data_IF_650008302579
#
_entry.id   IF_650008302579
#
_cell.length_a   1.000
_cell.length_b   1.000
_cell.length_c   1.000
_cell.angle_alpha   90.00
_cell.angle_beta   90.00
_cell.angle_gamma   90.00
#
_symmetry.space_group_name_H-M   'P 1'
#
loop_
_entity.id
_entity.type
_entity.pdbx_description
1 polymer ?
#
# COMPACT_ATOMS: atom_id res chain seq x y z
N UNK A 1 -13.83 -33.99 -1.72
CA UNK A 1 -12.74 -32.91 -1.19
C UNK A 1 -11.43 -33.19 -1.72
N UNK A 2 -11.24 -32.41 -3.02
CA UNK A 2 -10.24 -32.33 -4.04
C UNK A 2 -8.55 -32.53 -3.33
N UNK A 3 -8.61 -33.26 -3.06
CA UNK A 3 -7.21 -33.24 -2.17
C UNK A 3 -6.85 -35.02 -2.27
N UNK A 4 -5.81 -35.73 -2.48
CA UNK A 4 -5.01 -37.26 -2.25
C UNK A 4 -4.35 -37.00 -0.50
N UNK A 5 -4.96 -38.13 0.06
CA UNK A 5 -4.20 -38.36 0.86
C UNK A 5 -3.80 -39.92 1.64
N UNK A 6 -2.74 -40.05 1.81
CA UNK A 6 -2.33 -41.47 2.25
C UNK A 6 -1.63 -41.56 3.91
N UNK A 7 -1.47 -42.84 3.96
CA UNK A 7 -0.56 -43.29 5.09
C UNK A 7 0.42 -43.87 5.36
N UNK A 8 1.43 -43.27 6.47
CA UNK A 8 2.80 -43.45 6.59
C UNK A 8 3.36 -44.83 6.23
N UNK A 9 2.25 -45.73 6.46
CA UNK A 9 2.37 -47.40 6.54
C UNK A 9 2.67 -47.66 5.44
N UNK A 10 2.31 -47.34 3.91
CA UNK A 10 1.54 -47.78 2.53
C UNK A 10 3.52 -47.01 1.90
N UNK A 11 3.77 -48.66 1.07
CA UNK A 11 4.76 -48.06 0.06
C UNK A 11 4.52 -47.50 -0.92
N UNK A 12 5.28 -47.07 -1.62
CA UNK A 12 5.55 -46.77 -2.73
C UNK A 12 4.38 -46.93 -4.10
N UNK A 13 4.32 -48.63 -4.19
CA UNK A 13 3.70 -48.84 -5.12
C UNK A 13 2.48 -48.89 -5.03
N UNK A 14 1.76 -49.21 -3.48
CA UNK A 14 0.88 -48.86 -3.10
C UNK A 14 0.13 -47.36 -3.15
N UNK A 15 1.18 -46.48 -3.08
CA UNK A 15 0.52 -44.61 -3.04
C UNK A 15 0.30 -44.52 -4.70
N UNK A 16 1.03 -45.23 -6.18
CA UNK A 16 1.26 -45.20 -7.28
C UNK A 16 -0.33 -45.51 -7.75
N UNK A 17 -0.74 -46.96 -7.22
CA UNK A 17 -1.79 -47.30 -7.50
C UNK A 17 -3.20 -46.99 -7.20
N UNK A 18 -3.01 -46.08 -5.73
CA UNK A 18 -4.58 -45.46 -5.41
C UNK A 18 -4.08 -44.21 -6.14
N UNK A 19 -2.92 -43.31 -6.52
CA UNK A 19 -2.69 -42.01 -7.68
C UNK A 19 -3.73 -42.19 -8.68
N UNK A 20 -3.60 -43.66 -9.31
CA UNK A 20 -3.47 -43.88 -10.62
C UNK A 20 -5.71 -44.09 -10.99
N UNK A 21 -6.25 -44.48 -9.51
CA UNK A 21 -7.50 -44.70 -9.56
C UNK A 21 -8.21 -43.33 -8.97
N UNK A 22 -7.49 -42.86 -7.88
CA UNK A 22 -8.60 -41.64 -7.44
C UNK A 22 -8.05 -40.31 -8.45
N UNK A 23 -7.11 -39.93 -8.56
CA UNK A 23 -5.84 -38.98 -9.00
C UNK A 23 -6.79 -38.15 -10.31
N UNK A 24 -7.38 -38.44 -10.57
CA UNK A 24 -8.45 -37.86 -11.64
C UNK A 24 -9.44 -36.63 -10.69
N UNK A 25 -9.90 -37.47 -9.45
CA UNK A 25 -10.63 -36.09 -9.09
C UNK A 25 -9.90 -35.19 -7.95
N UNK A 26 -8.49 -35.26 -8.04
CA UNK A 26 -7.57 -34.20 -7.25
C UNK A 26 -7.43 -33.00 -7.78
N UNK A 27 -7.29 -32.12 -7.00
CA UNK A 27 -6.83 -30.73 -7.65
C UNK A 27 -5.29 -30.41 -8.09
N UNK A 28 -4.48 -30.81 -7.31
CA UNK A 28 -2.94 -31.06 -7.66
C UNK A 28 -2.62 -32.69 -7.34
N UNK A 29 -1.32 -33.06 -8.06
CA UNK A 29 -0.82 -34.08 -8.09
C UNK A 29 0.52 -34.01 -7.36
N UNK A 30 0.83 -32.76 -7.42
CA UNK A 30 2.32 -32.07 -6.97
C UNK A 30 2.42 -32.33 -5.41
N UNK A 31 1.85 -32.43 -4.46
CA UNK A 31 1.99 -32.65 -2.85
C UNK A 31 0.87 -33.70 -2.92
N UNK A 32 1.25 -35.04 -2.04
CA UNK A 32 0.53 -35.40 -1.31
C UNK A 32 0.54 -35.46 -0.03
N UNK A 33 -0.80 -35.51 0.55
CA UNK A 33 -0.89 -35.37 2.56
C UNK A 33 -0.84 -36.51 2.86
N UNK A 34 0.20 -36.65 3.98
CA UNK A 34 0.05 -37.89 4.71
C UNK A 34 -0.61 -37.72 5.38
N UNK A 35 -1.25 -38.52 6.48
CA UNK A 35 -2.25 -38.78 7.49
C UNK A 35 -2.86 -39.83 8.32
N UNK A 36 -3.07 -39.42 9.44
CA UNK A 36 -3.10 -40.43 10.44
C UNK A 36 -4.76 -41.17 10.34
N UNK A 37 -4.60 -42.43 11.23
CA UNK A 37 -6.24 -43.32 10.99
C UNK A 37 -7.45 -42.64 11.25
N UNK A 38 -7.25 -41.23 11.95
CA UNK A 38 -8.00 -40.24 12.41
C UNK A 38 -8.68 -39.20 11.30
N UNK A 39 -7.17 -38.46 10.18
CA UNK A 39 -7.45 -37.86 9.18
C UNK A 39 -6.48 -36.32 9.81
N UNK A 40 -5.49 -36.75 10.73
CA UNK A 40 -4.32 -35.50 11.16
C UNK A 40 -3.73 -35.67 10.51
N UNK A 41 -3.04 -34.45 9.77
CA UNK A 41 -2.06 -33.94 9.28
C UNK A 41 -0.79 -34.55 9.69
N UNK A 42 0.21 -35.17 8.94
CA UNK A 42 1.33 -35.96 10.15
C UNK A 42 2.62 -36.04 8.83
N UNK A 43 2.21 -35.07 7.51
CA UNK A 43 3.28 -35.20 6.16
C UNK A 43 2.59 -34.69 4.85
N UNK A 44 3.61 -34.35 4.50
CA UNK A 44 3.49 -34.43 2.69
C UNK A 44 4.35 -34.94 2.29
N UNK A 45 4.37 -35.29 1.18
CA UNK A 45 4.75 -36.23 -0.24
C UNK A 45 5.23 -35.49 -1.28
N UNK A 46 5.79 -34.93 -2.05
CA UNK A 46 6.21 -34.26 -3.18
C UNK A 46 6.31 -35.55 -4.33
N UNK A 47 5.41 -35.10 -5.58
CA UNK A 47 5.16 -35.76 -6.46
C UNK A 47 7.04 -36.57 -6.90
N UNK A 48 7.44 -35.39 -7.38
CA UNK A 48 9.25 -35.91 -7.24
C UNK A 48 10.07 -36.82 -6.52
N UNK A 49 9.31 -36.35 -5.17
CA UNK A 49 10.59 -37.68 -4.03
C UNK A 49 9.60 -38.89 -4.43
N UNK A 50 7.92 -39.14 -4.89
CA UNK A 50 6.89 -40.14 -5.13
C UNK A 50 7.73 -40.90 -6.01
N UNK A 51 7.68 -40.13 -7.76
CA UNK A 51 8.43 -41.07 -8.57
C UNK A 51 10.05 -41.03 -8.53
N UNK A 52 10.94 -40.89 -7.95
CA UNK A 52 12.52 -41.03 -7.87
C UNK A 52 12.71 -41.89 -6.53
N UNK A 53 11.62 -42.20 -5.60
CA UNK A 53 11.65 -43.30 -4.67
C UNK A 53 11.35 -44.89 -4.81
N UNK A 54 12.01 -45.88 -4.57
CA UNK A 54 11.75 -47.49 -4.73
C UNK A 54 10.42 -47.64 -4.71
N UNK A 55 9.70 -48.61 -5.50
CA UNK A 55 8.41 -49.16 -5.13
C UNK A 55 8.08 -49.73 -3.67
N UNK A 56 8.97 -49.99 -3.21
CA UNK A 56 8.81 -51.12 -1.80
C UNK A 56 9.11 -50.05 -0.37
N UNK A 57 9.74 -48.78 -0.49
CA UNK A 57 10.09 -48.03 0.12
C UNK A 57 8.41 -47.46 1.15
N UNK A 58 8.62 -47.13 1.99
CA UNK A 58 7.32 -46.74 2.75
C UNK A 58 7.27 -45.03 2.87
N UNK A 59 6.13 -44.28 2.91
CA UNK A 59 6.04 -43.29 2.84
C UNK A 59 6.65 -42.68 4.37
N UNK A 60 6.83 -43.38 5.75
CA UNK A 60 7.19 -42.70 6.65
C UNK A 60 9.15 -42.78 6.41
N UNK A 61 9.36 -43.35 5.86
CA UNK A 61 11.19 -43.37 4.92
C UNK A 61 11.55 -42.32 4.46
N UNK A 62 10.41 -41.51 3.61
CA UNK A 62 10.36 -40.34 2.90
C UNK A 62 10.12 -39.22 3.53
N UNK A 63 9.35 -38.78 4.08
CA UNK A 63 8.83 -37.85 4.36
C UNK A 63 9.80 -36.66 5.89
N UNK A 64 9.77 -35.51 5.76
CA UNK A 64 10.58 -34.99 6.58
C UNK A 64 9.53 -34.91 8.11
N UNK A 65 10.07 -35.05 9.18
CA UNK A 65 9.73 -34.39 10.35
C UNK A 65 9.46 -33.33 10.63
N UNK A 66 9.69 -32.39 9.79
CA UNK A 66 9.71 -30.42 9.49
C UNK A 66 8.11 -30.44 9.93
N UNK A 67 7.96 -29.26 10.64
CA UNK A 67 6.76 -28.57 10.59
C UNK A 67 6.31 -28.18 9.28
N UNK A 68 5.54 -28.95 9.12
CA UNK A 68 4.30 -28.35 7.56
C UNK A 68 3.79 -27.42 8.05
N UNK A 69 3.74 -26.38 6.91
CA UNK A 69 3.32 -25.28 6.69
C UNK A 69 1.32 -25.39 6.31
N UNK A 70 0.55 -24.84 7.15
CA UNK A 70 -0.37 -25.11 6.99
C UNK A 70 -1.18 -23.68 7.17
N UNK A 71 -2.70 -23.98 5.99
CA UNK A 71 -3.14 -22.94 6.26
C UNK A 71 -4.91 -23.02 7.24
N UNK A 72 -5.43 -22.17 7.65
CA UNK A 72 -6.66 -22.41 8.25
C UNK A 72 -7.91 -21.68 7.62
N UNK A 73 -8.81 -22.36 7.61
CA UNK A 73 -10.13 -22.00 6.77
C UNK A 73 -10.56 -20.75 6.79
N UNK A 74 -10.17 -20.29 8.11
CA UNK A 74 -10.33 -18.84 8.56
C UNK A 74 -9.40 -17.47 8.18
N UNK A 75 -8.13 -18.02 7.58
CA UNK A 75 -7.23 -17.21 7.80
C UNK A 75 -7.50 -16.07 6.27
N UNK A 76 -7.12 -14.91 6.04
CA UNK A 76 -6.94 -14.03 5.45
C UNK A 76 -6.07 -14.60 4.06
N UNK A 77 -6.97 -14.46 2.76
CA UNK A 77 -6.41 -14.37 1.29
C UNK A 77 -5.19 -14.06 1.04
N UNK A 78 -5.08 -12.85 1.73
CA UNK A 78 -3.50 -12.02 1.49
C UNK A 78 -2.21 -12.64 2.38
N UNK A 79 -3.03 -13.38 3.60
CA UNK A 79 -1.80 -13.86 4.31
C UNK A 79 -1.52 -15.55 4.01
N UNK A 80 -2.39 -15.83 3.29
CA UNK A 80 -2.07 -17.04 2.46
C UNK A 80 -1.22 -17.21 1.46
N UNK A 81 -1.24 -15.86 0.47
CA UNK A 81 -0.61 -15.34 -0.25
C UNK A 81 0.72 -15.11 -0.06
N UNK A 82 0.90 -14.48 1.20
CA UNK A 82 1.90 -14.23 2.15
C UNK A 82 2.80 -15.84 2.11
N UNK A 83 2.08 -16.62 2.47
CA UNK A 83 2.65 -18.28 3.14
C UNK A 83 3.43 -18.58 1.51
N UNK A 84 2.63 -18.80 0.51
CA UNK A 84 3.17 -19.20 -0.94
C UNK A 84 4.06 -18.22 -1.13
N UNK A 85 4.19 -16.78 -1.17
CA UNK A 85 5.24 -16.44 -1.56
C UNK A 85 6.91 -16.39 -1.10
N UNK A 86 6.75 -16.82 0.52
CA UNK A 86 7.81 -16.59 1.47
C UNK A 86 8.71 -18.58 1.35
N UNK A 87 7.41 -19.35 1.18
CA UNK A 87 7.85 -21.03 1.18
C UNK A 87 8.49 -21.58 -0.33
N UNK A 88 7.81 -20.86 -1.42
CA UNK A 88 8.14 -20.91 -2.59
C UNK A 88 7.22 -21.92 -3.04
N UNK A 89 6.29 -22.29 -2.55
CA UNK A 89 5.12 -23.75 -2.39
C UNK A 89 4.26 -23.66 -3.59
N UNK A 90 3.86 -25.09 -4.51
CA UNK A 90 2.87 -25.02 -5.14
C UNK A 90 1.65 -25.41 -4.73
N UNK A 91 1.55 -25.97 -3.71
CA UNK A 91 0.47 -25.97 -2.76
C UNK A 91 0.27 -26.44 -0.61
N UNK A 92 -0.52 -25.80 -0.50
CA UNK A 92 -0.04 -25.78 0.50
C UNK A 92 -2.14 -26.39 1.26
N UNK A 93 -2.19 -27.05 1.96
CA UNK A 93 -2.85 -27.97 3.29
C UNK A 93 -3.44 -27.33 4.16
N UNK A 94 -4.73 -27.08 4.03
CA UNK A 94 -5.85 -26.39 5.14
C UNK A 94 -6.15 -27.43 6.51
N UNK A 95 -6.00 -26.90 6.86
CA UNK A 95 -5.90 -27.46 8.63
C UNK A 95 -7.60 -26.92 9.35
N UNK A 96 -8.11 -27.86 9.91
CA UNK A 96 -8.97 -27.24 11.12
C UNK A 96 -8.44 -26.80 12.05
N UNK A 97 -9.04 -26.30 13.71
CA UNK A 97 -8.83 -25.94 14.27
C UNK A 97 -7.78 -27.32 15.39
N UNK A 98 -8.52 -28.20 15.06
CA UNK A 98 -7.44 -29.55 15.95
C UNK A 98 -6.41 -30.31 14.81
N UNK A 99 -6.25 -29.84 13.80
CA UNK A 99 -5.46 -29.85 12.60
C UNK A 99 -5.31 -31.18 11.82
N UNK A 100 -7.34 -31.34 11.48
CA UNK A 100 -7.42 -32.39 10.54
C UNK A 100 -7.37 -31.88 9.21
N UNK A 101 -7.03 -32.47 8.47
CA UNK A 101 -6.68 -32.08 6.94
C UNK A 101 -8.28 -31.93 6.45
N UNK A 102 -8.73 -30.87 6.22
CA UNK A 102 -10.34 -30.29 5.42
C UNK A 102 -10.28 -29.50 3.90
N UNK A 103 -8.87 -29.53 3.25
CA UNK A 103 -8.61 -29.10 1.76
C UNK A 103 -7.12 -28.99 1.29
N UNK A 104 -7.33 -28.36 0.49
CA UNK A 104 -5.86 -28.09 -0.41
C UNK A 104 -6.05 -26.62 -1.18
N UNK A 105 -5.14 -25.69 -1.20
CA UNK A 105 -4.87 -24.46 -1.89
C UNK A 105 -3.88 -24.73 -3.20
N UNK A 106 -3.81 -23.87 -4.26
CA UNK A 106 -3.25 -24.25 -5.33
C UNK A 106 -2.28 -22.67 -5.45
N UNK A 107 -1.41 -23.16 -5.96
CA UNK A 107 -0.39 -21.53 -6.84
C UNK A 107 -0.98 -20.84 -7.71
N UNK A 108 -2.27 -21.84 -8.62
CA UNK A 108 -2.81 -21.22 -9.69
C UNK A 108 -3.72 -20.09 -8.79
N UNK A 109 -4.86 -21.01 -7.82
CA UNK A 109 -5.67 -19.90 -7.02
C UNK A 109 -5.47 -18.90 -6.73
N UNK A 110 -3.73 -18.92 -6.18
CA UNK A 110 -3.59 -17.82 -5.61
C UNK A 110 -2.72 -17.03 -6.25
N UNK A 111 -2.63 -16.97 -7.60
CA UNK A 111 -2.22 -15.92 -8.63
C UNK A 111 -3.78 -15.10 -8.96
N UNK A 112 -4.82 -15.57 -8.94
CA UNK A 112 -5.80 -14.65 -9.07
C UNK A 112 -5.68 -13.59 -7.95
N UNK A 113 -5.49 -14.12 -6.72
CA UNK A 113 -5.99 -13.42 -5.57
C UNK A 113 -4.70 -12.94 -5.56
N UNK A 114 -3.55 -12.91 -6.19
CA UNK A 114 -2.46 -11.84 -5.71
C UNK A 114 -2.67 -10.73 -6.92
N UNK A 115 -3.44 -10.81 -8.08
CA UNK A 115 -4.48 -9.82 -8.74
C UNK A 115 -5.18 -9.29 -8.40
N UNK A 116 -6.42 -9.78 -7.63
CA UNK A 116 -7.06 -9.33 -7.09
C UNK A 116 -6.83 -7.89 -5.87
N UNK A 117 -5.58 -8.65 -4.73
CA UNK A 117 -5.25 -7.87 -3.81
C UNK A 117 -4.32 -6.75 -4.40
N UNK A 118 -3.75 -6.89 -5.40
CA UNK A 118 -3.11 -5.83 -6.28
C UNK A 118 -4.05 -4.57 -6.47
N UNK A 119 -5.07 -5.43 -7.56
CA UNK A 119 -6.54 -4.67 -8.04
C UNK A 119 -6.88 -3.87 -6.69
N UNK A 120 -7.65 -3.91 -5.72
CA UNK A 120 -7.97 -3.58 -3.97
C UNK A 120 -6.73 -2.67 -3.61
N UNK A 121 -5.63 -3.33 -3.38
CA UNK A 121 -4.59 -1.89 -3.15
C UNK A 121 -4.30 -0.47 -4.22
N UNK A 122 -4.66 -0.60 -5.73
CA UNK A 122 -4.93 0.71 -6.41
C UNK A 122 -5.98 1.07 -5.99
N UNK A 123 -7.01 0.49 -5.96
CA UNK A 123 -8.12 1.37 -5.91
C UNK A 123 -8.52 2.01 -4.58
N UNK A 124 -8.40 1.50 -3.19
CA UNK A 124 -7.87 2.05 -1.88
C UNK A 124 -6.71 3.27 -1.98
N UNK A 125 -6.13 3.30 -2.73
CA UNK A 125 -4.85 4.06 -2.67
C UNK A 125 -5.40 5.35 -3.70
N UNK A 126 -6.57 5.02 -4.65
CA UNK A 126 -7.17 5.85 -5.30
C UNK A 126 -8.21 6.87 -4.85
N UNK A 127 -8.84 6.33 -3.26
CA UNK A 127 -9.56 6.82 -2.24
C UNK A 127 -11.17 6.38 -2.57
N UNK A 128 -11.09 5.01 -2.86
CA UNK A 128 -12.64 3.84 -3.11
C UNK A 128 -12.64 3.23 -2.28
N UNK A 129 -13.38 2.38 -2.04
CA UNK A 129 -13.78 0.99 -1.00
C UNK A 129 -13.30 0.17 -2.64
N UNK A 130 -12.65 -0.99 -2.32
CA UNK A 130 -12.82 -1.87 -3.13
C UNK A 130 -13.96 -2.35 -3.85
N UNK A 131 -13.79 -2.67 -4.97
CA UNK A 131 -15.27 -3.49 -5.77
C UNK A 131 -14.94 -4.24 -5.98
N UNK A 132 -16.00 -5.09 -5.04
CA UNK A 132 -16.15 -6.59 -5.64
C UNK A 132 -16.52 -7.66 -6.97
N UNK A 133 -17.25 -6.65 -8.06
CA UNK A 133 -17.30 -7.10 -9.07
C UNK A 133 -16.71 -6.09 -9.96
N UNK A 134 -16.52 -6.85 -11.42
CA UNK A 134 -15.86 -5.80 -12.79
C UNK A 134 -16.67 -3.99 -12.47
N UNK A 135 -16.25 -3.50 -13.40
CA UNK A 135 -16.51 -2.02 -13.33
C UNK A 135 -17.81 -1.71 -14.07
N UNK A 136 -18.32 -2.77 -15.02
CA UNK A 136 -19.06 -2.66 -15.68
C UNK A 136 -20.52 -3.18 -15.49
N UNK A 137 -20.33 -3.77 -14.28
CA UNK A 137 -21.02 -5.30 -13.73
C UNK A 137 -21.56 -4.36 -13.20
N UNK A 138 -21.29 -3.49 -12.14
CA UNK A 138 -21.74 -2.77 -11.18
C UNK A 138 -22.91 -2.05 -11.23
N UNK A 139 -23.77 -2.09 -10.37
CA UNK A 139 -24.98 -0.45 -10.69
C UNK A 139 -24.25 0.45 -10.17
N UNK A 140 -25.17 1.80 -11.05
CA UNK A 140 -24.61 3.20 -10.59
C UNK A 140 -24.93 3.49 -9.34
N UNK A 141 -25.86 2.79 -8.33
CA UNK A 141 -26.11 3.25 -6.89
C UNK A 141 -25.14 2.38 -6.08
N UNK A 142 -24.29 1.26 -6.64
CA UNK A 142 -23.59 0.46 -5.83
C UNK A 142 -22.09 1.66 -6.02
N UNK A 143 -22.02 2.06 -7.40
CA UNK A 143 -20.77 2.51 -7.48
C UNK A 143 -20.57 4.10 -6.35
N UNK A 144 -21.81 4.56 -6.82
CA UNK A 144 -21.70 5.87 -5.53
C UNK A 144 -21.37 5.28 -4.58
N UNK A 145 -22.31 4.35 -3.71
CA UNK A 145 -21.60 4.24 -2.40
C UNK A 145 -20.70 3.80 -2.45
N UNK A 146 -19.07 3.08 -2.63
CA UNK A 146 -18.01 2.47 -2.57
C UNK A 146 -17.37 3.88 -2.86
N UNK A 147 -17.53 5.04 -3.85
CA UNK A 147 -16.90 6.22 -3.86
C UNK A 147 -17.10 7.58 -2.91
N UNK A 148 -18.59 7.09 -2.14
CA UNK A 148 -19.46 8.38 -1.55
C UNK A 148 -19.03 8.68 -0.16
N UNK A 149 -18.38 7.55 0.61
CA UNK A 149 -18.20 7.36 2.02
C UNK A 149 -16.78 8.19 1.87
N UNK A 150 -16.06 8.01 0.67
CA UNK A 150 -14.35 8.45 0.96
C UNK A 150 -14.87 9.94 0.46
N UNK A 151 -15.20 10.02 -0.08
CA UNK A 151 -15.43 11.66 -1.14
C UNK A 151 -16.16 12.67 0.05
N UNK A 152 -16.81 12.22 0.84
CA UNK A 152 -17.56 12.52 2.36
C UNK A 152 -16.57 12.74 3.17
N UNK A 153 -15.95 11.90 3.55
CA UNK A 153 -14.62 11.61 4.57
C UNK A 153 -13.84 12.93 3.92
N UNK A 154 -13.13 12.76 2.86
CA UNK A 154 -12.31 14.02 1.95
C UNK A 154 -12.82 15.10 2.26
N UNK A 155 -14.44 15.51 2.21
CA UNK A 155 -14.44 16.91 1.91
C UNK A 155 -14.83 17.34 3.47
N UNK A 156 -15.21 16.88 4.54
CA UNK A 156 -15.20 17.15 5.68
C UNK A 156 -13.90 17.54 6.00
N UNK A 157 -12.80 16.93 5.51
CA UNK A 157 -11.71 17.14 5.98
C UNK A 157 -10.87 18.63 5.37
N UNK A 158 -11.33 18.51 4.09
CA UNK A 158 -11.19 19.85 3.12
C UNK A 158 -11.54 20.92 4.13
N UNK A 159 -12.71 21.08 4.67
CA UNK A 159 -13.13 22.07 5.35
C UNK A 159 -12.45 22.53 6.60
N UNK A 160 -10.98 21.89 6.76
CA UNK A 160 -10.13 22.41 7.70
C UNK A 160 -9.38 23.47 6.36
N UNK A 161 -9.12 23.21 5.86
CA UNK A 161 -8.37 24.28 4.97
C UNK A 161 -9.25 25.49 4.58
N UNK A 162 -10.80 25.66 4.61
CA UNK A 162 -11.38 26.98 5.19
C UNK A 162 -10.70 27.50 5.92
N UNK A 163 -10.63 26.69 7.53
CA UNK A 163 -10.89 26.85 8.86
C UNK A 163 -9.12 27.72 8.45
N UNK A 164 -8.37 27.01 8.39
CA UNK A 164 -7.01 27.30 8.09
C UNK A 164 -7.09 28.99 7.41
N UNK A 165 -7.32 28.69 6.28
CA UNK A 165 -7.60 30.27 5.46
C UNK A 165 -8.51 31.20 6.14
N UNK A 166 -9.64 31.24 6.90
CA UNK A 166 -9.92 31.99 7.59
C UNK A 166 -9.45 32.21 8.27
N UNK A 167 -7.95 31.70 9.27
CA UNK A 167 -7.38 32.29 10.03
C UNK A 167 -6.44 33.27 9.87
N UNK A 168 -6.38 33.38 8.23
CA UNK A 168 -5.20 33.87 7.88
C UNK A 168 -5.88 35.42 6.88
N UNK A 169 -7.15 34.99 7.40
CA UNK A 169 -8.25 36.51 6.64
C UNK A 169 -7.57 37.84 6.08
N UNK A 170 -7.11 38.14 7.52
CA UNK A 170 -6.07 39.64 7.52
C UNK A 170 -4.74 39.68 6.73
N UNK A 171 -4.06 38.90 7.12
CA UNK A 171 -2.77 38.89 5.58
C UNK A 171 -3.58 38.27 4.59
N UNK A 172 -4.50 37.84 4.06
CA UNK A 172 -5.10 37.98 2.88
C UNK A 172 -5.85 39.04 2.37
N UNK A 173 -6.08 39.99 3.33
CA UNK A 173 -7.04 41.30 2.96
C UNK A 173 -5.83 42.09 2.48
N UNK A 174 -4.87 42.08 3.43
CA UNK A 174 -3.58 42.91 3.04
C UNK A 174 -2.92 42.64 1.68
N UNK A 175 -2.84 41.41 1.57
CA UNK A 175 -2.17 40.78 0.30
C UNK A 175 -2.65 40.01 -0.78
N UNK A 176 -3.67 40.17 -1.56
CA UNK A 176 -4.81 39.75 -1.86
C UNK A 176 -3.92 38.62 -3.15
N UNK A 177 -2.61 39.31 -3.85
CA UNK A 177 -1.99 38.61 -4.56
C UNK A 177 -1.51 37.27 -4.44
N UNK A 178 -0.99 37.20 -2.56
CA UNK A 178 -0.57 36.08 -1.94
C UNK A 178 -1.69 34.72 -2.38
N UNK A 179 -2.76 34.79 -3.00
CA UNK A 179 -3.82 34.12 -2.44
C UNK A 179 -3.42 33.42 -4.12
N UNK A 180 -2.97 34.06 -5.04
CA UNK A 180 -2.55 33.78 -6.17
C UNK A 180 -1.93 32.17 -6.51
N UNK A 181 -0.94 32.44 -5.54
CA UNK A 181 -0.38 31.16 -5.35
C UNK A 181 -0.13 30.16 -4.47
N UNK A 182 -1.37 30.12 -3.74
CA UNK A 182 -2.08 29.13 -2.75
C UNK A 182 -2.23 27.66 -3.85
N UNK A 183 -2.97 27.87 -4.96
CA UNK A 183 -2.62 26.27 -5.48
C UNK A 183 -2.22 25.64 -6.02
N UNK A 184 -0.56 26.58 -6.43
CA UNK A 184 0.63 25.90 -6.90
C UNK A 184 1.25 25.53 -5.64
N UNK A 185 1.47 26.16 -4.44
CA UNK A 185 1.63 25.57 -3.29
C UNK A 185 1.20 24.28 -2.85
N UNK A 186 -0.20 24.52 -2.52
CA UNK A 186 -0.62 22.96 -2.19
C UNK A 186 -0.44 21.95 -2.84
N UNK A 187 -0.89 22.32 -3.98
CA UNK A 187 -0.79 21.18 -4.97
C UNK A 187 0.61 20.28 -5.05
N UNK A 188 1.37 21.30 -5.23
CA UNK A 188 3.45 21.22 -4.71
C UNK A 188 3.29 19.73 -3.78
N UNK A 189 2.90 20.35 -2.71
CA UNK A 189 2.88 19.64 -1.62
C UNK A 189 1.74 18.06 -1.53
N UNK A 190 0.88 18.09 -1.99
CA UNK A 190 0.19 17.02 -2.06
C UNK A 190 0.32 15.88 -3.92
N UNK A 191 1.08 16.47 -4.64
CA UNK A 191 1.87 15.78 -5.35
C UNK A 191 2.87 14.98 -4.87
N UNK A 192 3.66 15.67 -4.03
CA UNK A 192 4.91 15.19 -3.74
C UNK A 192 4.83 14.36 -2.68
N UNK A 193 3.46 14.39 -2.10
CA UNK A 193 3.23 13.44 -1.06
C UNK A 193 2.28 12.02 -1.37
N UNK A 194 1.66 12.25 -2.77
CA UNK A 194 1.33 10.62 -3.38
C UNK A 194 2.09 10.44 -4.38
N UNK A 195 3.78 10.87 -4.52
CA UNK A 195 4.43 9.97 -4.99
C UNK A 195 5.20 9.46 -3.59
N UNK A 196 5.75 9.73 -2.66
CA UNK A 196 6.12 9.43 -1.25
C UNK A 196 5.49 8.48 -1.21
N UNK A 197 4.03 8.62 -0.95
CA UNK A 197 3.15 7.33 -0.42
C UNK A 197 2.97 5.95 -1.65
N UNK A 198 3.02 5.96 -2.97
CA UNK A 198 3.22 5.28 -3.53
C UNK A 198 4.06 4.54 -3.48
N UNK A 199 5.11 4.98 -3.66
CA UNK A 199 6.24 4.34 -3.44
C UNK A 199 7.00 3.24 -1.55
N UNK A 200 6.17 3.99 -0.80
CA UNK A 200 6.11 3.54 0.44
C UNK A 200 5.13 2.38 0.62
N UNK A 201 4.01 2.56 0.12
CA UNK A 201 2.86 1.66 -0.20
C UNK A 201 3.23 0.21 -0.96
N UNK A 202 3.97 0.44 -2.08
CA UNK A 202 4.38 -0.64 -2.86
C UNK A 202 5.39 -1.55 -1.94
N UNK A 203 6.40 -0.80 -1.76
CA UNK A 203 8.07 -0.98 -0.69
C UNK A 203 7.33 -1.63 0.26
N UNK A 204 6.30 -1.62 0.81
CA UNK A 204 5.87 -2.46 2.07
C UNK A 204 5.04 -3.44 1.30
N UNK A 205 4.54 -3.78 0.37
CA UNK A 205 3.37 -4.87 -0.27
C UNK A 205 4.45 -5.70 -1.01
N UNK A 206 5.66 -5.63 -1.26
CA UNK A 206 6.71 -6.08 -2.13
C UNK A 206 7.46 -6.41 -0.98
N UNK A 207 7.12 -6.48 0.52
CA UNK A 207 8.01 -6.41 1.73
C UNK A 207 9.63 -6.31 1.63
N UNK A 208 9.92 -5.16 0.79
CA UNK A 208 11.48 -4.27 0.44
C UNK A 208 11.83 -3.53 2.04
N UNK A 209 10.98 -3.50 2.43
CA UNK A 209 10.39 -2.35 3.61
C UNK A 209 9.44 -3.01 4.69
N UNK A 210 9.82 -2.36 6.16
CA UNK A 210 9.68 -3.13 7.25
C UNK A 210 9.42 -1.53 8.00
N UNK A 211 8.17 -1.68 8.85
CA UNK A 211 8.02 -0.86 10.14
C UNK A 211 9.17 -0.28 10.89
N UNK A 212 10.35 -1.55 11.48
CA UNK A 212 11.31 -0.94 11.69
C UNK A 212 12.21 -0.17 10.59
N UNK A 213 12.03 0.07 9.70
CA UNK A 213 13.06 0.99 8.79
C UNK A 213 13.05 2.82 8.74
N UNK A 214 11.96 2.27 9.28
CA UNK A 214 11.19 3.93 9.98
C UNK A 214 11.83 5.11 9.94
N UNK A 215 13.26 4.79 10.75
CA UNK A 215 14.35 6.03 10.61
C UNK A 215 15.01 6.38 9.23
N UNK A 216 15.18 5.27 8.31
CA UNK A 216 16.36 4.85 7.12
C UNK A 216 15.58 5.39 6.57
N UNK A 217 13.80 5.45 6.06
CA UNK A 217 13.03 6.37 5.78
C UNK A 217 13.22 7.47 5.79
N UNK A 218 12.39 7.93 6.58
CA UNK A 218 12.32 9.48 7.54
C UNK A 218 13.56 10.59 6.93
N UNK A 219 14.87 9.37 7.13
CA UNK A 219 15.95 10.60 6.30
C UNK A 219 16.27 10.64 4.91
N UNK A 220 16.18 9.43 4.50
CA UNK A 220 15.83 9.50 2.90
C UNK A 220 14.95 10.69 2.54
N UNK A 221 13.98 10.73 3.02
CA UNK A 221 12.54 11.59 2.27
C UNK A 221 13.31 13.22 3.10
N UNK A 222 13.91 12.96 4.21
CA UNK A 222 14.09 15.11 4.64
C UNK A 222 15.11 15.00 3.39
N UNK A 223 15.99 14.57 2.85
CA UNK A 223 17.04 14.37 2.10
C UNK A 223 16.15 15.10 0.93
N UNK A 224 15.31 13.85 0.16
CA UNK A 224 14.82 14.16 -1.26
C UNK A 224 14.27 15.59 -0.96
N UNK A 225 12.98 15.20 -0.34
CA UNK A 225 12.04 16.41 0.06
C UNK A 225 12.86 17.20 -0.14
N UNK A 226 13.87 17.85 0.72
CA UNK A 226 14.70 19.40 0.49
C UNK A 226 15.25 20.03 -0.84
N UNK A 227 15.65 18.30 -1.40
CA UNK A 227 15.99 18.73 -3.03
C UNK A 227 15.33 19.07 -3.79
N UNK A 228 14.13 18.28 -3.72
CA UNK A 228 12.87 18.38 -5.01
C UNK A 228 12.12 19.98 -4.14
N UNK A 229 11.91 20.17 -3.21
CA UNK A 229 11.51 21.11 -2.46
C UNK A 229 12.29 22.84 -3.14
N UNK A 230 13.62 22.30 -2.96
CA UNK A 230 14.57 23.43 -3.50
C UNK A 230 14.36 23.51 -5.05
N UNK A 231 14.45 22.21 -6.27
CA UNK A 231 14.31 22.44 -7.24
C UNK A 231 13.09 23.64 -7.31
N UNK A 232 11.53 23.15 -7.31
CA UNK A 232 10.69 23.60 -7.43
C UNK A 232 10.56 25.12 -6.75
N UNK A 233 11.03 25.02 -5.21
CA UNK A 233 11.34 27.00 -4.84
C UNK A 233 12.23 27.52 -6.04
N UNK A 234 13.35 27.05 -6.44
CA UNK A 234 14.29 27.75 -7.32
C UNK A 234 13.34 28.11 -8.75
N UNK A 235 12.43 27.60 -8.93
CA UNK A 235 11.68 27.59 -10.50
C UNK A 235 10.50 28.57 -9.49
N UNK A 236 10.04 28.31 -8.78
CA UNK A 236 8.74 29.23 -7.98
C UNK A 236 9.53 30.66 -8.34
N UNK A 237 10.54 30.73 -7.33
CA UNK A 237 11.39 32.49 -7.60
C UNK A 237 11.41 32.97 -8.66
N UNK A 238 12.31 32.29 -9.65
CA UNK A 238 12.53 32.95 -10.77
C UNK A 238 11.25 32.85 -11.49
N UNK A 239 10.03 32.16 -11.66
CA UNK A 239 8.79 32.43 -12.58
C UNK A 239 8.13 34.22 -11.93
N UNK A 240 8.18 34.11 -10.23
CA UNK A 240 7.91 35.49 -9.43
C UNK A 240 8.43 36.44 -10.25
N UNK A 241 9.89 36.55 -10.19
CA UNK A 241 10.27 37.71 -10.79
C UNK A 241 10.86 37.94 -11.62
N UNK A 242 10.91 36.90 -13.03
CA UNK A 242 10.22 36.85 -14.35
C UNK A 242 8.91 37.62 -14.46
N UNK A 243 8.13 37.25 -14.05
CA UNK A 243 6.16 37.92 -14.52
C UNK A 243 6.52 38.91 -13.81
N UNK A 244 7.24 39.34 -12.87
CA UNK A 244 7.49 40.84 -12.09
C UNK A 244 7.86 41.77 -13.26
N UNK A 245 8.98 41.33 -14.02
CA UNK A 245 10.18 42.00 -14.37
C UNK A 245 9.36 42.12 -16.15
N UNK A 246 8.57 41.12 -16.45
CA UNK A 246 8.04 41.33 -17.65
C UNK A 246 6.92 42.16 -18.18
N UNK A 247 5.92 42.46 -16.58
CA UNK A 247 4.99 43.59 -16.29
C UNK A 247 5.47 44.79 -16.07
N UNK A 248 6.92 45.30 -16.01
CA UNK A 248 7.54 45.96 -15.22
C UNK A 248 7.16 46.50 -14.45
N UNK A 249 6.93 45.80 -13.21
CA UNK A 249 6.66 46.05 -11.78
C UNK A 249 7.58 45.51 -10.80
N UNK A 250 8.99 45.22 -11.15
CA UNK A 250 9.86 44.59 -10.37
C UNK A 250 10.39 45.70 -9.28
N UNK A 251 9.81 45.39 -8.33
CA UNK A 251 10.33 45.87 -7.01
C UNK A 251 10.79 44.87 -6.05
N UNK A 252 11.13 45.66 -5.02
CA UNK A 252 11.92 44.68 -3.77
C UNK A 252 10.46 43.62 -3.14
N UNK A 253 9.20 43.92 -2.84
CA UNK A 253 8.17 43.50 -2.35
C UNK A 253 8.07 42.04 -3.67
N UNK A 254 8.40 42.50 -4.89
CA UNK A 254 8.20 40.98 -5.43
C UNK A 254 9.12 40.40 -5.52
N UNK A 255 10.47 40.43 -4.93
CA UNK A 255 11.47 39.68 -5.35
C UNK A 255 11.44 38.80 -3.71
N UNK A 256 10.80 39.31 -2.87
CA UNK A 256 10.46 39.05 -1.37
C UNK A 256 8.81 37.92 -1.40
N UNK A 257 8.58 38.62 -2.46
CA UNK A 257 7.15 37.42 -2.64
C UNK A 257 7.54 36.13 -3.35
N UNK A 258 8.52 36.16 -4.03
CA UNK A 258 9.31 35.39 -4.94
C UNK A 258 9.74 34.51 -4.19
N UNK A 259 10.86 34.87 -2.82
CA UNK A 259 11.82 34.17 -2.20
C UNK A 259 10.15 33.49 -1.28
N UNK A 260 9.07 33.97 -0.62
CA UNK A 260 8.42 33.68 0.11
C UNK A 260 7.43 32.48 -0.59
N UNK A 261 7.23 32.65 -1.66
CA UNK A 261 6.69 30.91 -2.54
C UNK A 261 7.91 30.02 -2.58
N UNK A 262 9.16 30.53 -2.88
CA UNK A 262 10.22 29.20 -2.80
C UNK A 262 10.23 28.84 -1.21
N UNK A 263 10.69 29.34 -0.52
CA UNK A 263 10.66 28.57 0.77
C UNK A 263 9.71 28.22 1.49
N UNK A 264 8.62 28.61 0.92
CA UNK A 264 6.91 27.50 1.28
C UNK A 264 6.70 26.45 0.43
N UNK A 265 7.73 26.23 -0.80
CA UNK A 265 7.66 25.01 -1.55
C UNK A 265 8.85 23.86 -1.31
N UNK A 266 9.54 24.96 -0.51
CA UNK A 266 10.54 24.06 0.43
C UNK A 266 9.82 23.29 1.18
N UNK A 267 9.60 23.78 2.38
CA UNK A 267 8.57 23.56 3.35
C UNK A 267 7.25 22.48 2.93
N UNK A 268 6.78 23.26 2.28
CA UNK A 268 5.43 22.11 1.96
C UNK A 268 5.52 20.96 1.40
N UNK A 269 6.53 20.64 0.28
CA UNK A 269 7.78 19.59 -0.36
C UNK A 269 7.74 18.52 0.72
N UNK A 270 8.56 19.37 1.42
CA UNK A 270 9.15 18.59 2.59
C UNK A 270 8.16 17.76 3.32
N UNK A 271 7.12 18.79 3.88
CA UNK A 271 6.01 18.24 4.93
C UNK A 271 5.04 17.03 3.93
N UNK A 272 4.81 17.95 2.72
CA UNK A 272 4.00 16.69 1.74
C UNK A 272 5.14 15.03 1.81
N UNK A 273 6.30 14.98 1.18
CA UNK A 273 6.80 14.18 1.37
C UNK A 273 6.95 13.13 2.43
N UNK A 274 7.17 13.75 3.67
CA UNK A 274 7.28 13.20 4.66
C UNK A 274 5.53 12.53 5.62
N UNK A 275 4.68 13.26 5.37
CA UNK A 275 3.22 12.37 5.45
C UNK A 275 2.90 11.43 4.31
N UNK A 276 3.16 11.30 2.89
CA UNK A 276 2.98 10.04 2.21
C UNK A 276 4.09 9.43 2.46
N UNK A 277 5.39 9.57 2.90
CA UNK A 277 6.09 8.14 3.49
C UNK A 277 5.96 7.83 5.27
N UNK A 278 5.37 8.17 5.33
CA UNK A 278 5.50 7.86 7.31
C UNK A 278 3.95 7.19 7.89
N UNK A 279 2.83 8.24 6.98
CA UNK A 279 1.11 7.60 7.27
C UNK A 279 1.12 6.55 6.78
N UNK A 280 1.47 5.73 5.71
CA UNK A 280 1.09 4.10 5.79
C UNK A 280 2.14 3.37 6.65
N UNK A 281 3.38 3.74 6.99
CA UNK A 281 4.21 3.22 8.12
C UNK A 281 3.24 3.04 9.89
N UNK A 282 2.80 4.69 9.57
CA UNK A 282 1.76 4.22 11.18
C UNK A 282 0.64 3.96 10.94
N UNK A 283 -0.25 3.52 9.70
CA UNK A 283 -1.19 2.87 9.93
C UNK A 283 -1.00 1.14 10.01
N UNK A 284 0.37 0.96 9.23
CA UNK A 284 0.59 -0.80 9.10
C UNK A 284 1.12 -1.13 11.23
N UNK A 285 1.70 -0.40 11.68
CA UNK A 285 1.77 0.09 13.00
C UNK A 285 0.53 -0.34 13.87
N UNK A 286 -0.27 0.28 13.85
CA UNK A 286 -1.35 0.08 13.69
C UNK A 286 -2.13 -1.38 13.99
N UNK A 287 -1.59 -2.04 12.80
CA UNK A 287 -2.64 -3.08 12.33
C UNK A 287 -3.65 -2.77 11.48
N UNK A 288 -4.13 -1.50 10.58
CA UNK A 288 -4.38 -0.82 9.37
C UNK A 288 -3.79 -1.27 8.25
N UNK A 289 -4.75 -1.28 7.48
CA UNK A 289 -3.87 -1.49 5.64
C UNK A 289 -3.75 -0.56 5.42
N UNK A 290 -1.98 0.07 5.03
CA UNK A 290 -1.46 1.25 4.23
C UNK A 290 -1.81 1.85 3.34
N UNK A 291 -2.34 0.85 2.38
CA UNK A 291 -3.17 1.15 1.51
C UNK A 291 -4.33 2.37 1.27
N UNK A 292 -4.97 2.44 2.59
CA UNK A 292 -5.59 3.28 2.95
C UNK A 292 -5.27 4.72 3.38
N UNK A 293 -3.54 4.89 3.30
CA UNK A 293 -3.56 6.02 3.14
C UNK A 293 -3.41 6.83 1.92
N UNK A 294 -4.66 7.10 1.32
CA UNK A 294 -4.94 7.35 -0.31
C UNK A 294 -4.29 8.52 -0.56
N UNK A 295 -4.14 8.74 -2.46
CA UNK A 295 -3.66 10.11 -2.28
C UNK A 295 -4.44 10.99 -2.01
N UNK A 296 -5.52 11.07 -2.21
CA UNK A 296 -6.70 12.04 -2.30
C UNK A 296 -6.27 12.84 -0.49
N UNK A 297 -6.22 11.19 0.94
CA UNK A 297 -6.24 11.83 1.95
C UNK A 297 -4.69 12.30 2.62
N UNK A 298 -4.00 12.43 1.97
CA UNK A 298 -2.41 12.39 1.88
C UNK A 298 -2.52 14.28 1.49
N UNK A 299 -3.15 14.57 0.07
CA UNK A 299 -3.27 16.09 -0.54
C UNK A 299 -4.39 16.66 0.62
N UNK A 300 -5.27 16.25 1.11
CA UNK A 300 -5.81 17.17 2.44
C UNK A 300 -4.98 16.99 3.06
N UNK A 301 -4.69 16.37 3.71
CA UNK A 301 -3.52 17.04 4.92
C UNK A 301 -2.69 18.07 4.57
N UNK A 302 -1.96 18.00 3.32
CA UNK A 302 -1.30 19.04 3.21
C UNK A 302 -1.70 20.19 2.62
N UNK A 303 -2.99 20.17 2.24
CA UNK A 303 -3.50 21.56 2.20
C UNK A 303 -3.95 22.30 3.24
N UNK A 304 -4.38 21.96 4.10
CA UNK A 304 -5.03 22.36 5.20
C UNK A 304 -3.02 23.03 5.70
N UNK A 305 -2.43 21.94 6.23
CA UNK A 305 -1.04 22.52 6.61
C UNK A 305 -0.10 23.45 5.66
N UNK A 306 -0.09 23.17 4.32
CA UNK A 306 0.63 24.18 3.20
C UNK A 306 -0.02 25.75 3.39
N UNK A 307 -1.52 26.05 3.60
CA UNK A 307 -1.67 27.33 3.83
C UNK A 307 -1.01 28.11 5.46
N UNK A 308 -1.05 26.79 6.19
CA UNK A 308 -0.82 27.20 7.47
C UNK A 308 1.33 27.45 7.19
N UNK A 309 1.76 26.69 6.49
CA UNK A 309 2.99 26.83 6.42
C UNK A 309 3.33 27.94 5.15
N UNK A 310 2.81 28.30 4.22
CA UNK A 310 2.60 29.24 3.46
C UNK A 310 2.14 30.58 3.96
N UNK A 311 1.41 31.15 5.22
CA UNK A 311 0.89 32.30 5.36
C UNK A 311 1.88 32.41 6.63
N UNK A 312 2.59 31.46 6.96
CA UNK A 312 3.94 31.42 8.60
C UNK A 312 4.99 32.18 7.72
N UNK A 313 5.48 31.87 6.76
CA UNK A 313 6.76 32.26 5.60
C UNK A 313 6.49 33.16 5.49
N UNK A 314 5.15 33.68 4.77
CA UNK A 314 4.58 35.13 4.29
C UNK A 314 4.65 35.86 5.63
N UNK A 315 3.94 35.68 6.53
CA UNK A 315 3.88 36.49 7.86
C UNK A 315 5.52 36.69 8.32
N UNK A 316 6.59 36.16 8.11
CA UNK A 316 7.79 36.14 9.22
C UNK A 316 8.35 37.08 7.76
N UNK A 317 8.27 37.11 6.51
CA UNK A 317 9.24 37.58 5.20
C UNK A 317 8.15 38.95 4.89
N UNK A 318 7.04 39.38 4.82
CA UNK A 318 6.37 40.46 4.35
C UNK A 318 5.80 41.01 5.75
N UNK A 319 6.41 40.76 6.96
CA UNK A 319 5.77 41.90 8.07
C UNK A 319 6.84 43.22 8.01
N UNK A 320 5.18 44.36 7.83
CA UNK A 320 5.44 45.88 7.99
C UNK A 320 6.48 45.92 6.59
N UNK A 321 6.35 45.07 5.34
CA UNK A 321 5.88 45.61 4.10
C UNK A 321 4.95 44.94 3.88
N UNK A 322 3.87 44.42 3.38
CA UNK A 322 2.64 43.76 2.88
C UNK A 322 1.74 43.04 4.14
N UNK A 323 2.50 42.53 4.73
CA UNK A 323 1.49 42.30 6.02
C UNK A 323 1.65 42.78 7.47
#
# INVERSE_FOLDING_TARGET
PDYLSVKKDWDINQVLEYIRVYGHESETLNVIYVVDDHGKLKGELLARQLLLSTPEKKVGEIISEEKIITLTATQDQSDALEAFKRYDTVALPVVDSNGYLIGVVTVDDMLDVAEEEETEDIQKFGGIEALEEPYMDLSIPELIKKRAVWLVVLFVGEMLTASAMAFFEDELAKAIVLATFIPLIISSGGNSGSQAATLIIRALSLGEITVRDWWAIMRREILSGLALGGILGFIGVFRVIFWAMALGHLTMTWVLMGITVGLSLVGIVLFGTLCGSMLPLLLKRWGLDPATSSAPFVATLVDVTGIVIYFSVASLLLRGILL
#
